data_IF_052131565247
#
_entry.id   IF_052131565247
#
_cell.length_a   1.000
_cell.length_b   1.000
_cell.length_c   1.000
_cell.angle_alpha   90.00
_cell.angle_beta   90.00
_cell.angle_gamma   90.00
#
_symmetry.space_group_name_H-M   'P 1'
#
loop_
_entity.id
_entity.type
_entity.pdbx_description
1 polymer ?
#
# COMPACT_ATOMS: atom_id res chain seq x y z
N UNK A 1 -22.37 -5.93 3.38
CA UNK A 1 -21.42 -6.94 2.69
C UNK A 1 -20.10 -6.20 3.10
N UNK A 2 -19.68 -4.69 2.04
CA UNK A 2 -18.63 -4.09 2.14
C UNK A 2 -18.21 -3.45 3.65
N UNK A 3 -19.13 -3.28 4.70
CA UNK A 3 -18.83 -2.90 5.77
C UNK A 3 -18.41 -3.68 6.80
N UNK A 4 -18.76 -4.97 6.55
CA UNK A 4 -18.18 -6.19 7.39
C UNK A 4 -16.79 -6.54 6.97
N UNK A 5 -16.85 -6.41 6.03
CA UNK A 5 -15.08 -6.74 5.34
C UNK A 5 -13.93 -5.59 5.48
N UNK A 6 -14.58 -4.45 5.59
CA UNK A 6 -13.91 -3.75 6.40
C UNK A 6 -13.37 -3.33 7.80
N UNK A 7 -14.53 -3.89 8.53
CA UNK A 7 -14.62 -4.06 10.08
C UNK A 7 -13.47 -5.51 10.42
N UNK A 8 -13.53 -6.20 9.68
CA UNK A 8 -12.64 -7.48 9.83
C UNK A 8 -11.63 -7.30 9.64
N UNK A 9 -11.09 -6.11 8.26
CA UNK A 9 -9.74 -6.50 7.77
C UNK A 9 -8.99 -5.33 8.53
N UNK A 10 -9.91 -4.25 9.54
CA UNK A 10 -9.53 -3.17 10.39
C UNK A 10 -9.02 -4.63 11.97
N UNK A 11 -9.92 -5.52 12.44
CA UNK A 11 -9.02 -6.17 13.16
C UNK A 11 -8.07 -7.25 13.04
N UNK A 12 -7.68 -6.85 11.74
CA UNK A 12 -6.95 -8.53 11.66
C UNK A 12 -5.24 -7.17 11.69
N UNK A 13 -5.28 -6.31 10.80
CA UNK A 13 -4.04 -5.40 10.97
C UNK A 13 -4.21 -4.22 11.99
N UNK A 14 -5.26 -4.29 13.36
CA UNK A 14 -5.27 -3.48 14.25
C UNK A 14 -3.56 -3.48 15.03
N UNK A 15 -2.47 -2.98 15.27
CA UNK A 15 -1.68 -2.08 15.48
C UNK A 15 -1.63 -3.13 17.26
N UNK A 16 -0.62 -3.57 17.31
CA UNK A 16 -0.16 -4.44 18.58
C UNK A 16 -0.16 -2.99 19.85
N UNK A 17 -0.45 -3.46 21.42
CA UNK A 17 -0.20 -2.69 22.27
C UNK A 17 0.90 -2.64 22.76
N UNK A 18 1.87 -3.18 22.84
CA UNK A 18 3.06 -3.59 22.70
C UNK A 18 4.19 -3.07 21.48
N UNK A 19 3.76 -3.39 20.64
CA UNK A 19 4.94 -2.76 19.33
C UNK A 19 3.81 -2.02 18.58
N UNK A 20 3.33 -0.90 18.92
CA UNK A 20 2.52 -0.36 17.74
C UNK A 20 2.76 0.08 16.37
N UNK A 21 4.15 0.71 16.75
CA UNK A 21 4.59 0.97 15.13
C UNK A 21 5.53 0.18 14.52
N UNK A 22 5.24 -1.78 14.59
CA UNK A 22 6.04 -2.09 13.57
C UNK A 22 5.08 -2.68 12.43
N UNK A 23 6.13 -2.59 11.33
CA UNK A 23 5.75 -2.85 10.05
C UNK A 23 4.99 -4.13 9.58
N UNK A 24 3.81 -4.02 9.57
CA UNK A 24 2.30 -4.98 8.98
C UNK A 24 3.16 -5.69 7.82
N UNK A 25 3.02 -6.68 7.72
CA UNK A 25 4.02 -7.75 6.72
C UNK A 25 2.67 -7.74 5.76
N UNK A 26 3.32 -8.16 4.20
CA UNK A 26 2.53 -8.52 3.30
C UNK A 26 1.64 -9.57 3.39
N UNK A 27 2.70 -10.49 4.37
CA UNK A 27 1.48 -11.44 4.94
C UNK A 27 0.24 -11.32 5.36
N UNK A 28 0.44 -10.68 6.30
CA UNK A 28 -0.89 -10.26 7.29
C UNK A 28 -1.92 -9.66 6.65
N UNK A 29 -1.39 -8.65 5.94
CA UNK A 29 -2.56 -7.92 4.74
C UNK A 29 -3.26 -9.07 3.97
N UNK A 30 -2.81 -9.60 3.25
CA UNK A 30 -3.28 -11.25 2.30
C UNK A 30 -3.97 -11.45 3.44
N UNK A 31 -3.53 -12.65 4.32
CA UNK A 31 -4.47 -13.25 4.97
C UNK A 31 -5.63 -12.65 5.45
N UNK A 32 -5.16 -10.81 6.16
CA UNK A 32 -6.41 -10.16 6.35
C UNK A 32 -7.61 -10.32 5.24
N UNK A 33 -6.89 -10.35 3.66
CA UNK A 33 -7.84 -10.05 2.75
C UNK A 33 -8.92 -11.43 2.46
N UNK A 34 -7.95 -12.48 2.93
CA UNK A 34 -8.49 -13.82 2.36
C UNK A 34 -9.27 -14.49 3.38
N UNK A 35 -9.31 -14.04 4.66
CA UNK A 35 -10.59 -14.06 5.39
C UNK A 35 -11.29 -13.19 5.54
N UNK A 36 -12.02 -12.26 5.25
CA UNK A 36 -13.10 -11.32 4.57
C UNK A 36 -14.54 -12.12 4.29
N UNK A 37 -15.72 -11.96 4.82
CA UNK A 37 -16.98 -12.44 4.60
C UNK A 37 -17.00 -12.68 3.03
N UNK A 38 -16.36 -10.90 2.39
CA UNK A 38 -17.09 -11.52 0.81
C UNK A 38 -16.06 -12.66 0.29
N UNK A 39 -14.87 -12.67 0.71
CA UNK A 39 -14.04 -14.09 -0.13
C UNK A 39 -14.55 -15.24 0.66
N UNK A 40 -15.64 -15.71 1.45
CA UNK A 40 -16.51 -17.13 1.24
C UNK A 40 -16.63 -17.49 0.09
N UNK A 41 -16.92 -16.38 -0.54
CA UNK A 41 -18.56 -16.59 -1.77
C UNK A 41 -17.70 -17.01 -2.74
N UNK A 42 -16.27 -17.95 -2.62
CA UNK A 42 -15.80 -18.57 -3.98
C UNK A 42 -16.09 -19.51 -3.72
N UNK A 43 -16.68 -20.40 -3.34
CA UNK A 43 -17.05 -22.07 -3.14
C UNK A 43 -18.22 -22.15 -3.89
N UNK A 44 -18.73 -22.11 -5.45
CA UNK A 44 -19.62 -22.56 -5.71
C UNK A 44 -19.31 -23.56 -6.73
N UNK A 45 -18.77 -25.10 -6.04
CA UNK A 45 -18.02 -26.20 -6.84
C UNK A 45 -18.94 -27.39 -6.54
N UNK A 46 -18.77 -28.43 -7.82
CA UNK A 46 -19.31 -29.77 -7.58
C UNK A 46 -18.42 -30.58 -6.61
N UNK A 47 -18.56 -31.99 -6.12
CA UNK A 47 -17.72 -32.64 -5.41
C UNK A 47 -16.46 -33.49 -6.27
N UNK A 48 -16.61 -33.31 -7.43
CA UNK A 48 -15.69 -33.55 -8.26
C UNK A 48 -15.00 -32.43 -8.40
N UNK A 49 -15.18 -31.29 -8.61
CA UNK A 49 -14.09 -30.18 -8.98
C UNK A 49 -13.56 -29.73 -7.17
N UNK A 50 -14.01 -30.12 -6.32
CA UNK A 50 -13.56 -30.14 -4.76
C UNK A 50 -12.32 -30.69 -4.38
N UNK A 51 -12.16 -32.16 -5.68
CA UNK A 51 -10.98 -32.97 -5.03
C UNK A 51 -9.56 -31.94 -5.57
N UNK A 52 -9.77 -31.69 -7.46
CA UNK A 52 -8.97 -31.05 -8.10
C UNK A 52 -8.51 -29.49 -7.63
N UNK A 53 -9.51 -28.77 -6.99
CA UNK A 53 -9.11 -28.16 -6.71
C UNK A 53 -8.11 -27.64 -4.83
N UNK A 54 -8.40 -28.96 -4.19
CA UNK A 54 -7.10 -29.55 -3.15
C UNK A 54 -6.45 -29.92 -4.00
N UNK A 55 -5.68 -30.83 -4.69
CA UNK A 55 -4.50 -31.18 -5.12
C UNK A 55 -3.61 -29.84 -5.93
N UNK A 56 -4.52 -29.08 -6.31
CA UNK A 56 -3.89 -28.06 -7.30
C UNK A 56 -3.37 -26.60 -6.17
N UNK A 57 -4.72 -26.67 -5.11
CA UNK A 57 -3.70 -25.61 -3.65
C UNK A 57 -2.70 -26.36 -3.12
N UNK A 58 -2.52 -27.20 -2.84
CA UNK A 58 -1.64 -27.74 -1.99
C UNK A 58 -0.29 -27.96 -2.84
N UNK A 59 -0.57 -28.12 -4.44
CA UNK A 59 0.85 -28.25 -5.40
C UNK A 59 1.18 -26.51 -5.23
N UNK A 60 0.44 -25.76 -5.30
CA UNK A 60 0.49 -24.32 -5.27
C UNK A 60 1.29 -23.60 -3.76
N UNK A 61 0.87 -24.06 -2.71
CA UNK A 61 1.70 -23.61 -1.63
C UNK A 61 3.06 -24.57 -1.18
N UNK A 62 3.29 -25.80 -2.04
CA UNK A 62 4.35 -26.11 -2.06
C UNK A 62 5.64 -25.41 -2.87
N UNK A 63 5.21 -24.63 -3.90
CA UNK A 63 5.81 -24.02 -4.88
C UNK A 63 5.63 -22.83 -4.36
N UNK A 64 4.88 -21.86 -3.63
CA UNK A 64 5.14 -20.89 -3.32
C UNK A 64 6.10 -20.86 -1.78
N UNK A 65 5.88 -21.78 -1.50
CA UNK A 65 6.71 -22.17 -0.23
C UNK A 65 8.12 -22.41 -0.82
N UNK A 66 8.49 -23.01 -1.67
CA UNK A 66 10.03 -23.30 -2.89
C UNK A 66 10.60 -21.83 -2.98
N UNK A 67 9.10 -21.07 -4.15
CA UNK A 67 10.18 -19.42 -4.11
C UNK A 67 10.30 -18.27 -2.92
N UNK A 68 9.80 -18.74 -1.51
CA UNK A 68 10.30 -18.33 -0.57
C UNK A 68 8.66 -17.00 -0.11
N UNK A 69 7.85 -17.25 -0.49
CA UNK A 69 6.49 -16.53 -0.70
C UNK A 69 5.89 -16.81 0.82
N UNK A 70 6.27 -17.46 1.30
CA UNK A 70 5.36 -17.83 2.56
C UNK A 70 6.71 -19.01 3.80
N UNK A 71 6.82 -17.67 4.49
CA UNK A 71 7.85 -17.92 5.75
C UNK A 71 7.50 -19.69 6.28
N UNK A 72 8.12 -19.88 7.48
CA UNK A 72 7.74 -21.26 8.52
C UNK A 72 6.80 -20.69 9.26
N UNK A 73 6.50 -19.46 9.74
CA UNK A 73 5.48 -18.80 10.25
C UNK A 73 4.16 -18.27 9.30
N UNK A 74 4.32 -17.96 8.41
CA UNK A 74 3.11 -18.03 7.52
C UNK A 74 2.53 -19.51 6.94
N UNK A 75 3.42 -20.04 6.97
CA UNK A 75 2.96 -21.65 6.32
C UNK A 75 2.29 -22.29 7.57
N UNK A 76 2.75 -21.96 9.07
CA UNK A 76 2.11 -22.32 10.38
C UNK A 76 0.53 -22.01 10.42
N UNK A 77 0.92 -20.37 10.43
CA UNK A 77 -0.51 -19.52 10.45
C UNK A 77 -1.74 -20.63 9.14
N UNK A 78 -0.93 -20.63 7.97
CA UNK A 78 -1.93 -20.95 7.30
C UNK A 78 -2.77 -22.73 7.30
N UNK A 79 -1.96 -23.67 8.02
CA UNK A 79 -2.25 -24.70 8.31
C UNK A 79 -3.49 -24.53 9.29
N UNK A 80 -3.71 -23.77 10.42
CA UNK A 80 -4.55 -23.30 10.91
C UNK A 80 -5.94 -22.83 10.23
N UNK A 81 -5.91 -22.21 8.86
CA UNK A 81 -6.93 -21.82 8.21
C UNK A 81 -7.92 -22.75 7.61
N UNK A 82 -9.51 -22.19 7.87
CA UNK A 82 -10.01 -23.12 7.17
C UNK A 82 -9.84 -23.03 5.65
N UNK A 83 -10.20 -24.07 5.05
CA UNK A 83 -9.83 -24.42 3.49
C UNK A 83 -10.16 -23.48 2.60
N UNK A 84 -11.65 -23.31 2.52
CA UNK A 84 -11.44 -21.49 1.93
C UNK A 84 -11.15 -20.91 2.02
N UNK A 85 -10.63 -20.08 3.28
CA UNK A 85 -8.92 -19.19 3.28
C UNK A 85 -7.99 -19.57 3.18
N UNK A 86 -7.27 -20.70 3.27
CA UNK A 86 -6.13 -20.59 2.91
C UNK A 86 -5.51 -21.24 1.88
N UNK A 87 -7.07 -21.81 0.57
CA UNK A 87 -7.14 -21.55 -0.38
C UNK A 87 -6.75 -19.70 -1.29
N UNK A 88 -7.84 -19.39 -0.11
CA UNK A 88 -7.75 -17.62 -0.85
C UNK A 88 -6.66 -17.09 -0.82
N UNK A 89 -5.85 -17.55 0.22
CA UNK A 89 -4.53 -16.67 0.33
C UNK A 89 -3.43 -17.28 -0.40
N UNK A 90 -3.44 -18.34 -0.76
CA UNK A 90 -2.52 -19.21 -1.99
C UNK A 90 -2.99 -18.56 -3.38
N UNK A 91 -4.34 -18.50 -3.79
CA UNK A 91 -4.36 -17.82 -4.96
C UNK A 91 -4.66 -15.95 -4.75
N UNK A 92 -4.49 -15.55 -3.97
CA UNK A 92 -4.05 -13.73 -3.72
C UNK A 92 -2.00 -14.06 -4.12
N UNK A 93 -1.21 -15.18 -3.36
CA UNK A 93 0.17 -15.33 -3.18
C UNK A 93 0.45 -15.15 -4.94
N UNK A 94 -0.52 -16.75 -5.38
CA UNK A 94 -0.21 -16.90 -6.95
C UNK A 94 0.24 -16.25 -7.85
N UNK A 95 -1.62 -14.97 -7.64
CA UNK A 95 -1.65 -13.39 -8.60
C UNK A 95 0.00 -12.34 -8.69
N UNK A 96 1.13 -12.71 -7.48
CA UNK A 96 2.07 -11.93 -6.71
C UNK A 96 3.15 -12.27 -7.43
N UNK A 97 3.42 -13.92 -7.29
CA UNK A 97 4.23 -14.80 -7.49
C UNK A 97 4.20 -15.31 -9.19
N UNK A 98 3.06 -15.51 -10.29
CA UNK A 98 3.12 -15.51 -11.11
C UNK A 98 3.99 -16.07 -12.08
N UNK A 99 5.24 -14.49 -12.49
CA UNK A 99 5.97 -14.65 -13.32
C UNK A 99 7.48 -15.53 -12.75
N UNK A 100 7.23 -15.88 -11.29
CA UNK A 100 8.59 -16.27 -11.00
C UNK A 100 8.17 -18.12 -11.25
N UNK A 101 6.57 -18.27 -10.81
CA UNK A 101 6.14 -19.98 -11.24
C UNK A 101 5.52 -20.62 -12.32
N UNK A 102 5.17 -19.16 -13.20
CA UNK A 102 4.53 -20.31 -14.03
C UNK A 102 5.51 -21.63 -15.34
N UNK A 103 6.37 -21.46 -15.11
CA UNK A 103 7.20 -22.45 -15.97
C UNK A 103 6.64 -23.80 -14.94
N UNK A 104 6.75 -23.49 -13.97
CA UNK A 104 6.61 -24.73 -12.45
C UNK A 104 5.20 -25.46 -12.11
N UNK A 105 4.09 -24.52 -12.19
CA UNK A 105 2.83 -24.98 -11.85
C UNK A 105 1.79 -24.16 -12.84
N UNK A 106 0.64 -24.66 -13.16
CA UNK A 106 -0.35 -24.35 -14.25
C UNK A 106 -1.61 -24.84 -13.68
N UNK A 107 -2.06 -23.68 -13.13
CA UNK A 107 -3.47 -23.56 -12.54
C UNK A 107 -4.82 -24.27 -13.70
N UNK A 108 -5.83 -25.34 -12.40
CA UNK A 108 -6.40 -25.54 -13.68
C UNK A 108 -7.60 -24.87 -14.07
N UNK A 109 -8.26 -25.03 -15.55
CA UNK A 109 -9.74 -23.61 -15.12
C UNK A 109 -10.56 -23.28 -14.37
N UNK A 110 -10.45 -24.32 -13.24
CA UNK A 110 -11.52 -23.66 -12.09
C UNK A 110 -10.71 -23.02 -10.80
N UNK A 111 -9.80 -23.35 -10.67
CA UNK A 111 -8.76 -22.79 -10.09
C UNK A 111 -8.63 -21.42 -10.77
N UNK A 112 -8.26 -21.43 -11.86
CA UNK A 112 -8.00 -20.11 -12.49
C UNK A 112 -8.81 -18.96 -12.24
N UNK A 113 -10.22 -19.35 -12.36
CA UNK A 113 -11.56 -18.59 -12.30
C UNK A 113 -11.51 -18.63 -10.73
N UNK A 114 -11.86 -19.39 -10.18
CA UNK A 114 -11.15 -18.76 -8.73
C UNK A 114 -10.25 -18.09 -8.33
N UNK A 115 -9.18 -18.14 -9.18
CA UNK A 115 -8.35 -16.67 -8.70
C UNK A 115 -8.36 -15.35 -9.24
N UNK A 116 -9.28 -15.55 -10.04
CA UNK A 116 -9.38 -13.64 -11.05
C UNK A 116 -10.91 -13.22 -10.30
N UNK A 117 -11.55 -14.21 -9.45
CA UNK A 117 -13.08 -13.80 -8.33
C UNK A 117 -12.14 -13.18 -7.34
N UNK A 118 -10.87 -13.83 -6.87
CA UNK A 118 -10.13 -13.50 -5.58
C UNK A 118 -9.70 -12.35 -6.00
N UNK A 119 -9.07 -12.05 -6.68
CA UNK A 119 -8.26 -10.79 -7.47
C UNK A 119 -9.27 -9.82 -7.17
N UNK A 120 -9.67 -9.91 -7.85
CA UNK A 120 -11.53 -8.79 -7.67
C UNK A 120 -12.01 -8.42 -7.04
N UNK A 121 -12.13 -9.48 -5.80
CA UNK A 121 -13.16 -9.13 -4.50
C UNK A 121 -11.78 -8.51 -3.83
N UNK A 122 -10.08 -8.98 -3.60
CA UNK A 122 -9.26 -8.56 -2.96
C UNK A 122 -9.11 -7.07 -3.47
N UNK A 123 -8.94 -6.86 -4.75
CA UNK A 123 -8.79 -5.49 -5.38
C UNK A 123 -9.37 -4.68 -4.75
N UNK A 124 -11.25 -4.99 -4.78
CA UNK A 124 -12.09 -3.59 -4.55
C UNK A 124 -12.02 -3.98 -2.93
N UNK A 125 -11.24 -4.62 -2.16
CA UNK A 125 -11.64 -4.57 -0.90
C UNK A 125 -9.94 -3.79 -0.46
N UNK A 126 -9.20 -3.55 -0.74
CA UNK A 126 -8.10 -3.04 -1.07
C UNK A 126 -7.93 -1.62 -1.32
N UNK A 127 -8.66 -1.24 -2.38
CA UNK A 127 -9.33 -0.23 -2.64
C UNK A 127 -10.27 1.27 -1.47
N UNK A 128 -11.07 0.38 -1.11
CA UNK A 128 -12.12 0.54 -0.12
C UNK A 128 -11.16 0.53 1.82
N UNK A 129 -10.26 0.11 1.66
CA UNK A 129 -9.23 -0.13 2.73
C UNK A 129 -8.36 1.16 2.90
N UNK A 130 -7.65 1.48 1.78
CA UNK A 130 -6.66 3.05 1.32
C UNK A 130 -7.93 4.25 1.34
N UNK A 131 -8.98 4.69 1.66
CA UNK A 131 -10.22 5.26 1.81
C UNK A 131 -10.23 5.30 3.11
N UNK A 132 -10.87 4.26 3.52
CA UNK A 132 -11.38 3.80 5.04
C UNK A 132 -10.66 3.65 6.31
N UNK A 133 -9.02 2.75 6.45
CA UNK A 133 -8.18 2.32 6.97
C UNK A 133 -7.71 3.58 7.54
N UNK A 134 -7.08 5.21 6.63
CA UNK A 134 -6.93 6.18 7.29
C UNK A 134 -7.64 6.90 8.62
N UNK A 135 -8.87 6.24 8.52
CA UNK A 135 -9.43 7.09 9.41
C UNK A 135 -9.24 6.31 11.12
N UNK A 136 -8.73 5.22 11.13
CA UNK A 136 -8.50 4.34 12.65
C UNK A 136 -6.85 5.39 12.68
N UNK A 137 -6.45 6.08 11.77
CA UNK A 137 -4.76 6.63 12.02
C UNK A 137 -3.85 5.63 12.11
N UNK A 138 -3.85 4.27 12.21
CA UNK A 138 -2.50 3.31 12.19
C UNK A 138 -1.85 3.58 10.94
N UNK A 139 -0.65 4.11 11.25
CA UNK A 139 -0.29 4.11 10.13
C UNK A 139 0.83 3.05 9.00
N UNK A 140 1.22 2.30 10.21
CA UNK A 140 2.01 1.03 9.65
C UNK A 140 0.73 0.08 8.43
N UNK A 141 -0.80 -0.02 9.00
CA UNK A 141 -1.71 -0.87 8.58
C UNK A 141 -1.57 -0.20 7.46
N UNK A 142 -1.87 1.07 7.87
CA UNK A 142 -2.39 1.83 6.06
C UNK A 142 -1.14 2.02 4.67
N UNK A 143 0.15 2.08 5.56
CA UNK A 143 1.26 1.63 4.52
C UNK A 143 1.15 0.31 3.63
N UNK A 144 1.40 -0.71 4.54
CA UNK A 144 1.25 -2.15 4.50
C UNK A 144 -0.05 -2.23 3.10
N UNK A 145 -1.21 -1.57 3.21
CA UNK A 145 -2.51 -1.74 2.55
C UNK A 145 -1.89 -0.91 1.21
N UNK A 146 -1.31 0.09 1.04
CA UNK A 146 -0.78 0.78 -0.27
C UNK A 146 0.06 -0.29 -0.78
N UNK A 147 1.01 -0.83 -0.30
CA UNK A 147 1.84 -1.67 -0.95
C UNK A 147 1.48 -3.08 -0.99
N UNK A 148 0.57 -3.72 -0.72
CA UNK A 148 -0.03 -4.67 -1.27
C UNK A 148 -0.90 -4.69 -2.75
N UNK A 149 -1.57 -3.44 -2.59
CA UNK A 149 -2.49 -3.16 -3.68
C UNK A 149 -1.36 -2.85 -4.67
N UNK A 150 -0.04 -2.56 -4.70
CA UNK A 150 0.68 -2.38 -5.58
C UNK A 150 1.19 -3.47 -6.27
N UNK A 151 1.33 -4.76 -5.60
CA UNK A 151 2.35 -5.69 -5.33
C UNK A 151 1.16 -6.50 -6.27
N UNK A 152 -0.34 -6.52 -5.92
CA UNK A 152 -1.26 -7.67 -6.73
C UNK A 152 -1.78 -6.58 -7.61
N UNK A 153 -1.82 -5.68 -7.68
CA UNK A 153 -2.26 -4.71 -9.35
C UNK A 153 -1.05 -4.85 -10.20
N UNK A 154 0.22 -5.08 -9.88
CA UNK A 154 1.39 -5.15 -10.76
C UNK A 154 1.56 -6.47 -11.12
N UNK A 155 1.36 -7.64 -10.35
CA UNK A 155 1.70 -8.91 -10.56
C UNK A 155 2.79 -9.42 -10.05
N UNK A 156 3.85 -8.62 -8.91
CA UNK A 156 5.14 -9.14 -8.64
C UNK A 156 4.71 -8.87 -7.13
N UNK A 157 6.10 -9.49 -6.54
CA UNK A 157 6.01 -10.48 -4.92
C UNK A 157 6.34 -9.14 -3.77
N UNK A 158 7.74 -8.53 -4.39
CA UNK A 158 8.10 -7.17 -3.64
C UNK A 158 8.38 -6.17 -4.39
N UNK A 159 9.11 -5.15 -3.37
CA UNK A 159 9.15 -4.08 -3.75
C UNK A 159 10.81 -3.24 -3.78
N UNK A 160 11.02 -4.74 -3.11
CA UNK A 160 12.67 -4.34 -3.13
C UNK A 160 13.96 -5.44 -3.88
N UNK A 161 12.68 -6.41 -4.42
CA UNK A 161 13.77 -7.31 -4.79
C UNK A 161 14.05 -7.03 -6.21
N UNK A 162 15.04 -7.06 -7.04
CA UNK A 162 15.61 -6.74 -7.79
C UNK A 162 14.87 -7.47 -9.38
N UNK A 163 14.86 -8.65 -9.04
CA UNK A 163 14.04 -9.22 -10.13
C UNK A 163 13.11 -8.59 -10.44
N UNK A 164 12.06 -7.86 -9.16
CA UNK A 164 10.65 -7.40 -9.74
C UNK A 164 10.76 -6.19 -10.04
N UNK A 165 12.07 -5.31 -9.72
CA UNK A 165 12.33 -4.09 -9.92
C UNK A 165 12.46 -4.21 -11.60
N UNK A 166 13.45 -5.38 -11.87
CA UNK A 166 13.91 -5.48 -13.56
C UNK A 166 12.54 -6.27 -14.11
N UNK A 167 11.48 -6.90 -13.61
CA UNK A 167 10.27 -7.37 -14.58
C UNK A 167 9.22 -5.87 -14.60
N UNK A 168 9.34 -4.79 -13.74
CA UNK A 168 8.69 -3.90 -13.37
C UNK A 168 9.45 -2.51 -14.65
N UNK A 169 10.42 -2.65 -14.75
CA UNK A 169 11.41 -1.77 -15.66
C UNK A 169 11.14 -2.31 -16.86
N UNK A 170 11.10 -3.73 -17.22
CA UNK A 170 10.42 -4.07 -18.83
C UNK A 170 9.04 -3.96 -18.81
N UNK A 171 8.14 -3.86 -18.11
CA UNK A 171 6.59 -3.49 -18.49
C UNK A 171 6.63 -2.14 -18.91
N UNK A 172 7.29 -1.14 -17.89
CA UNK A 172 7.20 0.18 -18.74
C UNK A 172 7.93 0.66 -19.64
N UNK A 173 8.86 -0.10 -20.18
CA UNK A 173 9.84 -0.24 -21.29
C UNK A 173 8.63 -0.61 -22.47
N UNK A 174 7.84 -1.59 -22.13
CA UNK A 174 6.87 -1.81 -23.48
C UNK A 174 5.84 -1.11 -23.50
N UNK A 175 5.70 -0.44 -22.53
CA UNK A 175 4.46 0.68 -22.95
C UNK A 175 5.01 2.10 -22.94
N UNK A 176 6.49 2.36 -23.17
CA UNK A 176 7.31 3.60 -23.66
C UNK A 176 7.66 4.13 -22.35
N UNK A 177 7.35 3.53 -21.46
CA UNK A 177 7.69 4.84 -19.96
C UNK A 177 8.96 4.33 -19.70
N UNK A 178 9.87 5.58 -19.24
CA UNK A 178 10.96 5.27 -18.14
C UNK A 178 10.52 4.71 -16.72
N UNK A 179 11.48 4.24 -16.53
CA UNK A 179 11.42 3.76 -15.16
C UNK A 179 11.78 5.27 -14.21
N UNK A 180 10.53 5.16 -12.91
CA UNK A 180 10.17 6.48 -12.04
C UNK A 180 11.40 7.26 -11.67
N UNK A 181 12.10 7.90 -11.71
CA UNK A 181 13.43 8.79 -10.79
C UNK A 181 12.81 10.00 -9.95
N UNK A 182 12.48 9.71 -8.83
CA UNK A 182 11.64 10.88 -8.11
C UNK A 182 12.67 11.49 -6.94
N UNK A 183 11.85 11.97 -6.38
CA UNK A 183 12.83 13.03 -4.87
C UNK A 183 11.45 13.32 -4.22
N UNK A 184 11.33 13.61 -3.22
CA UNK A 184 10.45 13.65 -2.54
C UNK A 184 11.15 15.13 -1.59
N UNK A 185 10.30 16.36 -1.44
CA UNK A 185 10.47 17.52 -0.53
C UNK A 185 9.18 17.84 0.46
N UNK A 186 9.70 18.27 1.64
CA UNK A 186 8.37 17.82 2.08
C UNK A 186 8.85 19.86 3.64
N UNK A 187 7.68 20.58 3.65
CA UNK A 187 7.71 21.27 4.16
C UNK A 187 6.66 21.89 5.21
N UNK A 188 7.09 22.25 6.94
CA UNK A 188 5.82 22.98 7.63
C UNK A 188 5.74 24.09 7.64
N UNK A 189 4.91 24.61 7.91
CA UNK A 189 4.55 26.22 8.24
C UNK A 189 2.98 26.50 8.93
N UNK A 190 2.97 27.48 9.86
CA UNK A 190 1.53 27.89 10.05
C UNK A 190 1.35 28.47 8.86
N UNK A 191 0.04 27.58 8.51
CA UNK A 191 -0.91 28.16 7.33
C UNK A 191 -0.94 30.25 6.99
N UNK A 192 -1.25 30.24 7.78
CA UNK A 192 -1.65 31.99 8.22
C UNK A 192 0.12 32.69 8.17
N UNK A 193 1.06 31.70 8.43
CA UNK A 193 2.73 32.79 8.38
C UNK A 193 3.94 31.75 7.25
N UNK A 194 3.49 31.55 6.25
CA UNK A 194 3.95 30.90 5.15
C UNK A 194 5.60 30.79 5.33
N UNK A 195 6.45 29.69 5.64
CA UNK A 195 8.25 29.88 5.88
C UNK A 195 8.52 30.36 7.56
N UNK A 196 7.67 30.06 8.14
CA UNK A 196 7.73 30.40 9.28
C UNK A 196 7.47 29.03 9.97
N UNK A 197 8.37 28.77 11.19
CA UNK A 197 8.11 27.04 11.76
C UNK A 197 7.26 27.00 13.25
N UNK A 198 7.20 28.28 13.56
CA UNK A 198 6.81 28.37 14.96
C UNK A 198 4.95 28.53 14.80
N UNK A 199 4.48 27.75 16.13
CA UNK A 199 3.02 27.95 15.81
C UNK A 199 2.54 28.08 17.09
N UNK A 200 1.27 28.68 17.62
CA UNK A 200 0.56 28.42 18.88
C UNK A 200 0.16 27.33 18.95
N UNK A 201 -0.23 27.13 19.94
CA UNK A 201 -1.21 25.63 21.21
C UNK A 201 -2.53 25.76 19.62
N UNK A 202 -3.43 24.46 18.76
CA UNK A 202 -4.32 24.52 18.30
C UNK A 202 -4.60 25.50 16.27
N UNK A 203 -3.12 25.91 16.43
CA UNK A 203 -3.30 26.59 15.48
C UNK A 203 -2.90 25.34 13.99
N UNK A 204 -3.30 26.35 13.03
CA UNK A 204 -3.29 25.53 11.91
C UNK A 204 -2.00 25.23 11.69
N UNK A 205 -1.54 24.05 10.71
CA UNK A 205 -0.21 23.83 10.41
C UNK A 205 -0.51 23.83 9.03
N UNK A 206 0.16 23.28 7.98
CA UNK A 206 0.15 23.61 6.35
C UNK A 206 1.58 22.41 6.48
N UNK A 207 1.28 21.50 5.30
CA UNK A 207 2.21 20.44 5.07
C UNK A 207 2.19 20.34 3.72
N UNK A 208 3.35 21.15 2.88
CA UNK A 208 3.83 21.53 1.31
C UNK A 208 4.53 19.85 1.25
N UNK A 209 4.08 19.34 0.24
CA UNK A 209 4.77 17.91 -0.53
C UNK A 209 4.62 18.11 -1.54
N UNK A 210 6.13 18.24 -1.60
CA UNK A 210 6.34 17.93 -3.42
C UNK A 210 7.09 16.92 -4.45
N UNK A 211 6.43 16.01 -4.88
CA UNK A 211 6.94 15.32 -5.92
C UNK A 211 8.24 16.04 -6.99
N UNK A 212 9.65 15.57 -7.05
CA UNK A 212 10.13 16.07 -8.16
C UNK A 212 10.09 14.80 -9.38
N UNK A 213 9.88 14.52 -10.77
CA UNK A 213 9.50 13.63 -11.30
C UNK A 213 10.76 13.53 -12.64
N UNK A 214 12.04 13.68 -11.86
CA UNK A 214 12.78 13.92 -12.57
C UNK A 214 12.88 12.88 -13.88
N UNK A 215 12.57 11.71 -14.38
CA UNK A 215 12.03 10.94 -15.37
C UNK A 215 10.87 11.87 -16.54
N UNK A 216 9.78 12.51 -15.94
CA UNK A 216 9.23 13.20 -16.63
C UNK A 216 9.48 14.34 -18.00
N UNK A 217 10.82 14.62 -17.54
CA UNK A 217 11.45 15.40 -18.51
C UNK A 217 12.28 14.52 -19.92
N UNK A 218 12.81 13.51 -19.41
CA UNK A 218 12.43 11.98 -20.33
C UNK A 218 11.64 12.21 -21.66
N UNK A 219 12.31 12.33 -22.80
CA UNK A 219 10.96 12.71 -23.95
C UNK A 219 10.88 10.79 -24.14
N UNK A 220 9.86 10.85 -23.52
CA UNK A 220 8.67 9.67 -23.83
C UNK A 220 8.29 9.43 -24.94
N UNK A 221 8.85 8.06 -25.61
CA UNK A 221 8.25 7.66 -26.83
C UNK A 221 7.21 7.17 -26.63
N UNK A 222 6.31 7.86 -27.78
CA UNK A 222 4.62 7.91 -27.56
C UNK A 222 3.93 6.59 -27.26
N UNK A 223 3.33 7.00 -26.27
CA UNK A 223 2.83 4.91 -25.44
C UNK A 223 2.26 4.69 -26.81
N UNK A 224 2.70 3.17 -27.30
CA UNK A 224 2.09 2.58 -27.73
C UNK A 224 0.95 1.61 -26.84
N UNK A 225 -0.03 2.43 -26.69
CA UNK A 225 -1.30 1.62 -25.62
C UNK A 225 -1.79 0.17 -26.27
N UNK A 226 -1.46 -0.19 -27.28
CA UNK A 226 -1.85 -1.03 -28.46
C UNK A 226 -1.41 -2.69 -27.29
N UNK A 227 -0.09 -2.89 -27.00
CA UNK A 227 0.43 -4.20 -27.27
C UNK A 227 1.07 -4.71 -25.56
N UNK A 228 0.17 -4.08 -24.56
CA UNK A 228 0.73 -4.24 -23.38
C UNK A 228 -0.38 -5.57 -22.52
N UNK A 229 -0.20 -6.85 -22.42
CA UNK A 229 -0.54 -7.69 -21.93
C UNK A 229 -1.12 -7.82 -20.84
N UNK A 230 -0.30 -6.88 -20.06
CA UNK A 230 -0.61 -6.73 -18.25
C UNK A 230 -0.90 -5.67 -18.26
N UNK A 231 -1.74 -4.57 -19.12
CA UNK A 231 -2.63 -3.28 -18.16
C UNK A 231 -3.12 -2.93 -19.54
N UNK A 232 -4.28 -3.57 -20.56
CA UNK A 232 -4.93 -3.03 -21.60
C UNK A 232 -5.07 -1.24 -21.08
N UNK A 233 -4.88 -0.60 -20.50
CA UNK A 233 -4.97 1.01 -20.21
C UNK A 233 -4.18 1.74 -19.85
N UNK A 234 -2.73 1.18 -19.99
CA UNK A 234 -1.49 1.72 -20.02
C UNK A 234 -1.25 1.97 -18.35
N UNK A 235 -0.07 2.60 -17.75
CA UNK A 235 0.57 2.33 -16.51
C UNK A 235 0.20 3.84 -16.37
N UNK A 236 -0.58 4.34 -15.49
CA UNK A 236 -1.12 5.61 -14.97
C UNK A 236 -0.24 6.15 -13.47
N UNK A 237 0.82 7.23 -13.69
CA UNK A 237 1.33 7.35 -12.22
C UNK A 237 0.43 8.05 -11.33
N UNK A 238 -0.14 6.80 -10.07
CA UNK A 238 -0.72 7.01 -9.68
C UNK A 238 0.12 6.76 -7.42
N UNK A 239 0.32 8.20 -7.36
CA UNK A 239 1.24 8.02 -6.02
C UNK A 239 -0.32 8.82 -4.43
N UNK A 240 0.26 7.91 -3.83
CA UNK A 240 -0.77 8.51 -2.68
C UNK A 240 0.28 8.85 -1.91
N UNK A 241 -0.05 9.98 -0.67
CA UNK A 241 0.92 10.86 0.19
C UNK A 241 0.44 10.49 1.46
N UNK A 242 1.11 10.53 2.25
CA UNK A 242 0.78 9.88 3.90
C UNK A 242 1.84 10.34 4.84
N UNK A 243 0.97 11.10 5.61
CA UNK A 243 1.91 12.35 6.57
C UNK A 243 1.76 11.49 8.00
N UNK A 244 3.02 11.05 9.01
CA UNK A 244 3.02 10.28 9.87
C UNK A 244 3.55 11.69 10.78
N UNK A 245 2.53 11.64 12.19
CA UNK A 245 3.24 12.36 13.28
C UNK A 245 4.03 11.25 14.40
N UNK A 246 4.94 11.56 13.81
CA UNK A 246 6.24 10.83 15.14
C UNK A 246 6.41 11.25 16.55
N UNK A 247 6.27 9.99 17.15
CA UNK A 247 5.98 10.06 18.78
C UNK A 247 7.69 10.04 19.02
N UNK A 248 7.71 10.79 20.47
CA UNK A 248 9.09 10.67 20.88
C UNK A 248 9.28 9.83 21.42
N UNK A 249 8.28 9.22 22.21
CA UNK A 249 8.23 7.66 23.41
C UNK A 249 7.59 6.64 22.24
N UNK A 250 8.29 5.47 22.49
CA UNK A 250 8.53 4.21 21.92
C UNK A 250 6.70 3.67 22.26
N UNK A 251 6.28 3.54 23.23
CA UNK A 251 5.16 3.49 24.17
C UNK A 251 4.05 4.04 23.68
N UNK A 252 3.88 5.50 22.89
CA UNK A 252 3.04 6.19 22.32
C UNK A 252 3.17 5.56 20.63
N UNK A 253 2.06 5.40 20.44
CA UNK A 253 1.94 4.75 18.57
C UNK A 253 2.04 6.51 17.47
N UNK A 254 2.85 6.01 16.72
CA UNK A 254 2.70 7.11 15.68
C UNK A 254 1.47 7.34 15.20
N UNK A 255 1.16 8.47 14.80
CA UNK A 255 -0.29 8.57 13.84
C UNK A 255 0.19 9.33 12.91
N UNK A 256 -1.51 8.81 11.86
CA UNK A 256 -1.41 9.42 10.54
C UNK A 256 -2.50 10.93 10.60
N UNK A 257 -1.55 11.95 10.62
CA UNK A 257 -2.29 12.90 10.85
C UNK A 257 -3.33 13.78 9.41
N UNK A 258 -2.68 12.71 8.25
CA UNK A 258 -3.14 13.19 6.68
C UNK A 258 -2.82 12.19 5.71
N UNK A 259 -3.65 12.21 4.85
CA UNK A 259 -3.35 11.22 3.67
C UNK A 259 -4.28 11.53 2.21
N UNK A 260 -4.00 11.69 1.23
CA UNK A 260 -4.31 11.92 0.02
C UNK A 260 -3.51 11.65 -1.06
N UNK A 261 -4.27 11.33 -2.60
CA UNK A 261 -3.45 11.01 -3.71
C UNK A 261 -2.97 11.86 -4.06
N UNK A 262 -2.02 12.15 -4.81
CA UNK A 262 -1.30 13.11 -5.41
C UNK A 262 -1.54 13.05 -6.89
N UNK A 263 -2.24 13.92 -7.39
CA UNK A 263 -2.35 13.68 -8.87
C UNK A 263 -1.77 14.53 -9.80
N UNK A 264 -1.03 12.94 -10.95
CA UNK A 264 -0.02 13.85 -11.65
C UNK A 264 -1.48 14.00 -13.34
N UNK A 265 -1.47 15.17 -13.46
CA UNK A 265 -2.32 15.09 -14.42
C UNK A 265 -1.80 15.23 -15.75
N UNK A 266 -0.28 15.36 -16.11
CA UNK A 266 0.25 14.91 -17.28
C UNK A 266 1.10 14.22 -17.10
N UNK A 267 1.81 13.10 -18.01
CA UNK A 267 3.07 12.54 -17.56
C UNK A 267 4.96 13.28 -17.78
N UNK A 268 4.26 14.42 -18.40
CA UNK A 268 5.41 15.31 -18.56
C UNK A 268 5.43 16.59 -17.27
N UNK A 269 4.78 16.52 -16.94
CA UNK A 269 4.64 17.17 -15.47
C UNK A 269 5.62 16.60 -14.52
N UNK A 270 6.72 17.56 -14.66
CA UNK A 270 8.14 17.67 -13.58
C UNK A 270 7.99 17.40 -12.59
N UNK A 271 6.71 17.66 -11.94
CA UNK A 271 6.95 17.85 -10.15
C UNK A 271 5.17 17.39 -9.89
N UNK A 272 4.71 17.25 -9.16
CA UNK A 272 3.46 16.94 -8.68
C UNK A 272 3.51 17.33 -7.14
N UNK A 273 2.35 18.44 -6.66
CA UNK A 273 2.57 19.20 -5.24
C UNK A 273 1.00 18.78 -4.33
N UNK A 274 1.09 18.43 -3.67
CA UNK A 274 -0.44 18.47 -2.30
C UNK A 274 0.06 19.33 -1.12
N UNK A 275 -0.85 20.00 -0.87
CA UNK A 275 -1.25 20.62 0.79
C UNK A 275 -2.24 19.43 1.19
N UNK A 276 -1.20 19.83 2.62
CA UNK A 276 -2.28 18.63 3.75
C UNK A 276 -2.28 19.72 4.37
N UNK A 277 -3.37 20.21 5.79
CA UNK A 277 -3.53 20.57 6.54
C UNK A 277 -4.19 19.90 8.01
N UNK A 278 -3.67 20.33 9.00
CA UNK A 278 -3.71 19.55 10.44
C UNK A 278 -3.81 20.77 11.72
N UNK A 279 -4.24 20.84 12.74
CA UNK A 279 -4.34 21.23 14.29
C UNK A 279 -2.59 20.59 14.85
N UNK A 280 -1.95 21.71 15.34
CA UNK A 280 -1.33 21.71 16.19
C UNK A 280 -1.69 21.11 17.70
N UNK A 281 -0.85 20.59 18.22
CA UNK A 281 -1.42 19.93 19.33
C UNK A 281 -0.78 21.18 20.44
N UNK A 282 -2.21 21.22 21.09
CA UNK A 282 -2.17 22.61 22.70
C UNK A 282 -0.69 22.40 23.21
N UNK A 283 0.34 21.24 23.04
CA UNK A 283 1.47 21.42 23.94
C UNK A 283 2.45 22.05 23.51
N UNK A 284 3.42 22.83 24.02
CA UNK A 284 5.03 23.46 23.44
C UNK A 284 5.54 22.23 23.06
N UNK A 285 6.21 22.17 21.94
CA UNK A 285 7.50 21.45 21.99
C UNK A 285 7.82 21.61 20.20
N UNK A 286 8.69 20.92 19.71
CA UNK A 286 9.01 20.25 18.47
C UNK A 286 8.69 18.75 18.20
N UNK A 287 7.73 18.82 16.46
CA UNK A 287 6.52 17.62 16.41
C UNK A 287 7.84 17.26 15.18
N UNK A 288 8.44 16.16 15.47
CA UNK A 288 8.78 15.79 14.16
C UNK A 288 7.43 15.14 13.28
N UNK A 289 7.62 15.02 11.97
CA UNK A 289 6.93 14.47 10.76
C UNK A 289 7.65 13.84 9.70
N UNK A 290 7.05 12.70 9.51
CA UNK A 290 7.87 11.75 8.76
C UNK A 290 6.57 11.71 7.55
N UNK A 291 6.72 11.78 5.80
CA UNK A 291 6.06 11.64 4.69
C UNK A 291 6.21 10.84 4.37
N UNK A 292 5.54 10.00 3.61
CA UNK A 292 5.77 9.04 2.81
C UNK A 292 4.66 8.83 1.65
N UNK A 293 5.35 8.40 0.50
CA UNK A 293 4.86 8.55 -0.77
C UNK A 293 5.22 7.15 -1.29
N UNK A 294 3.73 6.60 -1.54
CA UNK A 294 3.94 5.44 -1.99
C UNK A 294 3.00 5.44 -3.53
N UNK A 295 3.85 5.30 -4.47
CA UNK A 295 3.30 4.23 -5.84
C UNK A 295 2.49 3.05 -5.69
N UNK A 296 1.00 3.14 -6.22
CA UNK A 296 0.10 2.24 -6.45
C UNK A 296 0.29 1.56 -7.69
N UNK A 297 1.06 1.71 -8.52
CA UNK A 297 0.87 1.29 -9.95
C UNK A 297 2.07 1.02 -10.61
N UNK A 298 3.37 1.23 -9.45
CA UNK A 298 4.74 0.97 -10.25
C UNK A 298 5.29 0.21 -8.15
N UNK A 299 6.07 -0.67 -8.90
CA UNK A 299 6.68 -0.57 -7.76
C UNK A 299 8.16 -0.40 -7.47
N UNK A 300 8.57 -0.99 -6.18
CA UNK A 300 9.97 -0.06 -5.92
C UNK A 300 10.24 1.21 -6.01
N UNK A 301 9.61 1.64 -6.04
CA UNK A 301 9.30 3.51 -5.69
C UNK A 301 8.07 3.89 -4.52
N UNK A 302 9.04 4.04 -3.67
CA UNK A 302 8.79 4.42 -2.23
C UNK A 302 9.63 5.48 -1.45
N UNK A 303 8.95 6.49 -1.23
CA UNK A 303 9.79 7.67 -0.87
C UNK A 303 9.20 8.21 0.59
N UNK A 304 10.30 8.34 1.51
CA UNK A 304 10.01 9.28 2.41
C UNK A 304 11.13 10.45 2.70
N UNK A 305 10.48 11.24 3.28
CA UNK A 305 10.80 13.04 3.86
C UNK A 305 10.74 13.31 5.17
N UNK A 306 11.62 13.47 6.25
CA UNK A 306 11.13 14.10 7.40
C UNK A 306 11.40 15.57 7.22
N UNK A 307 10.10 16.60 8.07
CA UNK A 307 10.13 17.40 8.57
C UNK A 307 9.75 17.93 9.91
N UNK A 308 9.51 19.64 10.44
CA UNK A 308 9.20 19.20 11.72
C UNK A 308 8.88 20.68 12.09
N UNK A 309 8.11 21.38 12.84
CA UNK A 309 7.14 22.33 13.44
C UNK A 309 7.51 22.46 14.98
N UNK A 310 7.15 23.60 15.28
CA UNK A 310 7.50 23.51 16.93
C UNK A 310 5.93 24.25 16.86
N UNK A 311 5.53 24.21 18.17
CA UNK A 311 4.60 24.78 18.94
C UNK A 311 5.06 25.44 20.52
N UNK A 312 4.69 26.69 20.39
CA UNK A 312 5.37 28.12 21.41
C UNK A 312 4.06 28.33 22.11
N UNK A 313 4.92 28.39 23.47
CA UNK A 313 3.80 29.37 24.26
C UNK A 313 2.94 30.39 24.03
N UNK A 314 1.42 30.62 24.70
CA UNK A 314 1.25 31.89 24.18
C UNK A 314 1.31 32.53 25.48
N UNK A 315 2.48 33.44 24.61
CA UNK A 315 3.02 34.49 25.77
C UNK A 315 2.32 36.03 26.08
N UNK A 316 0.73 35.77 25.62
CA UNK A 316 -0.21 36.84 25.95
C UNK A 316 -0.32 36.91 27.70
N UNK A 317 -0.45 38.04 28.51
CA UNK A 317 -0.73 37.75 29.80
C UNK A 317 -2.25 37.45 30.00
N UNK A 318 -2.55 36.75 31.21
CA UNK A 318 -3.97 36.40 31.06
C UNK A 318 -4.86 37.84 31.41
N UNK A 319 -5.75 37.39 30.72
CA UNK A 319 -6.80 38.87 30.83
C UNK A 319 -7.50 39.00 31.99
N UNK A 320 -7.03 40.03 32.96
CA UNK A 320 -7.48 40.70 33.90
C UNK A 320 -8.98 40.79 33.95
#
# INVERSE_FOLDING_TARGET
>A
MAMMDMQHLSEQLKPSAEAPDTPVSTFAVIKGLATCPSMKQIDDVTPGDTKVIVETVDKLEEALGGAGALDAEARRVCAELTRPHRRNVALLYWQMYQSKLEGELKLDNITERQQQICNQIGTGILVKAQMLLVQNRWVQATLAIARASALISCCLWSHSDEQCIKQMTSVLESDGLPFPKLRLEAACSPKDKPGEKEVLGDGVIKLDVVLHRDHASEKAVKPSIADSPLNPQGILEAYWCYAEGVKPEASTPNSLIGAQPMVVKALDEPFASLELSFRAPPTPGTYPIKVHVISTSVIGVDLTADTTFTVVEDDLPPLE
#
